data_IF_850575147360
#
_entry.id   IF_850575147360
#
_cell.length_a   1.000
_cell.length_b   1.000
_cell.length_c   1.000
_cell.angle_alpha   90.00
_cell.angle_beta   90.00
_cell.angle_gamma   90.00
#
_symmetry.space_group_name_H-M   'P 1'
#
loop_
_entity.id
_entity.type
_entity.pdbx_description
1 polymer ?
#
# COMPACT_ATOMS: atom_id res chain seq x y z
N UNK A 1 -2.83 -26.60 -34.71
CA UNK A 1 -3.77 -25.81 -34.82
C UNK A 1 -3.75 -25.24 -33.37
N UNK A 2 -2.89 -24.48 -33.20
CA UNK A 2 -3.18 -23.74 -31.87
C UNK A 2 -4.27 -22.73 -31.89
N UNK A 3 -5.24 -22.69 -31.00
CA UNK A 3 -6.22 -22.22 -30.25
C UNK A 3 -5.32 -21.12 -29.16
N UNK A 4 -5.22 -20.25 -30.24
CA UNK A 4 -4.90 -18.82 -29.44
C UNK A 4 -6.07 -18.75 -28.63
N UNK A 5 -6.21 -18.43 -27.70
CA UNK A 5 -7.11 -18.02 -26.76
C UNK A 5 -6.75 -16.50 -26.57
N UNK A 6 -7.56 -15.61 -27.25
CA UNK A 6 -6.99 -14.25 -27.01
C UNK A 6 -7.08 -14.35 -25.80
N UNK A 7 -6.13 -13.30 -25.16
CA UNK A 7 -6.36 -12.89 -23.94
C UNK A 7 -7.01 -11.89 -24.03
N UNK A 8 -8.39 -12.53 -22.71
CA UNK A 8 -9.46 -10.98 -22.75
C UNK A 8 -9.19 -10.55 -21.56
N UNK A 9 -8.56 -8.63 -22.16
CA UNK A 9 -7.67 -8.37 -21.07
C UNK A 9 -9.32 -7.81 -20.00
N UNK A 10 -9.83 -8.37 -18.72
CA UNK A 10 -10.69 -8.36 -17.82
C UNK A 10 -9.96 -7.48 -16.94
N UNK A 11 -10.28 -5.88 -16.92
CA UNK A 11 -9.83 -4.78 -15.84
C UNK A 11 -11.01 -4.97 -15.03
N UNK A 12 -10.71 -5.14 -13.68
CA UNK A 12 -11.25 -5.11 -12.53
C UNK A 12 -10.92 -3.57 -11.99
N UNK A 13 -11.33 -2.56 -11.75
CA UNK A 13 -11.20 -1.58 -10.83
C UNK A 13 -11.68 -1.25 -10.07
N UNK A 14 -11.23 -1.33 -8.82
CA UNK A 14 -11.84 -0.62 -7.33
C UNK A 14 -11.34 0.83 -7.35
N UNK A 15 -12.60 1.52 -7.34
CA UNK A 15 -12.61 2.70 -7.36
C UNK A 15 -12.08 3.71 -6.43
N UNK A 16 -10.75 3.40 -6.41
CA UNK A 16 -9.36 3.96 -5.26
C UNK A 16 -9.34 5.96 -5.85
N UNK A 17 -10.42 6.06 -6.13
CA UNK A 17 -10.30 7.68 -6.43
C UNK A 17 -11.19 8.24 -6.01
N UNK A 18 -11.56 8.27 -4.53
CA UNK A 18 -11.96 9.02 -3.90
C UNK A 18 -13.89 9.03 -3.76
N UNK A 19 -14.16 7.73 -4.46
CA UNK A 19 -16.05 7.37 -4.82
C UNK A 19 -15.71 5.89 -4.23
N UNK A 20 -16.81 5.87 -4.20
CA UNK A 20 -17.45 4.48 -3.64
C UNK A 20 -17.96 3.51 -4.72
N UNK A 21 -17.44 2.11 -4.73
CA UNK A 21 -18.02 1.04 -6.01
C UNK A 21 -16.90 0.74 -6.47
N UNK A 22 -16.79 0.15 -7.48
CA UNK A 22 -16.00 -1.20 -8.50
C UNK A 22 -16.83 -0.70 -9.91
N UNK A 23 -15.70 -0.57 -10.71
CA UNK A 23 -16.51 -1.11 -12.35
C UNK A 23 -15.73 -1.91 -12.74
N UNK A 24 -16.07 -2.83 -13.74
CA UNK A 24 -15.31 -3.61 -14.77
C UNK A 24 -15.60 -3.47 -16.23
N UNK A 25 -14.32 -3.32 -16.63
CA UNK A 25 -14.24 -2.81 -18.24
C UNK A 25 -13.66 -4.32 -18.91
N UNK A 26 -14.09 -4.33 -20.10
CA UNK A 26 -13.07 -5.58 -21.21
C UNK A 26 -13.84 -5.65 -21.97
N UNK A 27 -13.74 -6.72 -22.84
CA UNK A 27 -14.49 -7.35 -24.32
C UNK A 27 -15.90 -7.19 -24.00
N UNK A 28 -16.71 -7.00 -24.79
CA UNK A 28 -18.11 -6.76 -24.45
C UNK A 28 -19.25 -8.59 -24.11
N UNK A 29 -18.21 -9.38 -25.09
CA UNK A 29 -18.95 -11.01 -24.69
C UNK A 29 -18.53 -10.71 -22.72
N UNK A 30 -17.88 -10.66 -22.62
CA UNK A 30 -17.10 -10.89 -20.91
C UNK A 30 -18.02 -10.16 -20.04
N UNK A 31 -17.97 -8.49 -20.95
CA UNK A 31 -19.00 -7.54 -20.15
C UNK A 31 -20.56 -8.31 -20.02
N UNK A 32 -21.17 -8.57 -21.10
CA UNK A 32 -22.60 -9.48 -21.19
C UNK A 32 -22.54 -10.46 -20.09
N UNK A 33 -21.69 -11.35 -20.18
CA UNK A 33 -21.69 -12.84 -19.63
C UNK A 33 -21.55 -12.29 -17.78
N UNK A 34 -20.88 -11.22 -17.41
CA UNK A 34 -20.75 -10.74 -16.11
C UNK A 34 -22.67 -10.11 -15.81
N UNK A 35 -22.84 -9.14 -16.98
CA UNK A 35 -24.60 -9.01 -16.54
C UNK A 35 -25.44 -9.77 -16.16
N UNK A 36 -25.50 -10.81 -17.06
CA UNK A 36 -26.08 -11.90 -17.09
C UNK A 36 -26.28 -12.97 -15.81
N UNK A 37 -24.72 -13.14 -15.34
CA UNK A 37 -24.69 -13.83 -14.28
C UNK A 37 -23.74 -13.96 -13.16
N UNK A 38 -23.49 -12.63 -12.87
CA UNK A 38 -23.35 -11.87 -11.08
C UNK A 38 -23.89 -11.52 -10.28
N UNK A 39 -24.82 -13.02 -9.57
CA UNK A 39 -26.17 -12.41 -8.52
C UNK A 39 -25.89 -10.91 -7.67
N UNK A 40 -24.76 -10.67 -7.53
CA UNK A 40 -24.57 -9.79 -6.71
C UNK A 40 -24.94 -8.23 -7.35
N UNK A 41 -24.66 -8.57 -8.42
CA UNK A 41 -25.51 -7.38 -9.53
C UNK A 41 -26.68 -6.95 -9.43
N UNK A 42 -26.82 -8.49 -10.12
CA UNK A 42 -28.17 -8.27 -10.78
C UNK A 42 -29.60 -8.26 -9.77
N UNK A 43 -29.18 -8.43 -8.54
CA UNK A 43 -29.87 -8.48 -7.24
C UNK A 43 -29.36 -6.97 -6.29
N UNK A 44 -28.92 -6.35 -7.46
CA UNK A 44 -28.27 -5.26 -6.45
C UNK A 44 -29.00 -3.72 -6.80
N UNK A 45 -28.80 -2.94 -6.26
CA UNK A 45 -29.79 -1.12 -6.01
C UNK A 45 -28.76 -0.69 -6.96
N UNK A 46 -28.88 0.13 -8.32
CA UNK A 46 -28.10 1.08 -8.76
C UNK A 46 -27.41 2.02 -7.91
N UNK A 47 -26.12 2.08 -8.47
CA UNK A 47 -24.99 3.36 -7.91
C UNK A 47 -25.69 4.62 -7.92
N UNK A 48 -25.79 5.23 -7.12
CA UNK A 48 -26.15 7.07 -7.24
C UNK A 48 -25.25 7.73 -8.38
N UNK A 49 -26.10 8.93 -8.85
CA UNK A 49 -25.88 8.97 -10.16
C UNK A 49 -24.34 9.86 -9.42
N UNK A 50 -24.37 10.70 -8.53
CA UNK A 50 -22.92 11.42 -8.40
C UNK A 50 -22.12 10.76 -7.98
N UNK A 51 -22.26 9.45 -7.23
CA UNK A 51 -20.98 9.12 -6.86
C UNK A 51 -20.50 8.57 -8.29
N UNK A 52 -21.26 8.05 -9.34
CA UNK A 52 -20.62 8.19 -11.09
C UNK A 52 -20.52 8.97 -11.55
N UNK A 53 -20.40 10.12 -10.93
CA UNK A 53 -19.74 11.56 -11.69
C UNK A 53 -18.52 11.95 -10.97
N UNK A 54 -18.42 11.57 -9.81
CA UNK A 54 -17.00 11.66 -8.65
C UNK A 54 -16.20 10.29 -8.91
N UNK A 55 -16.60 9.55 -9.65
CA UNK A 55 -15.56 8.21 -10.12
C UNK A 55 -14.83 9.01 -11.68
N UNK A 56 -15.89 9.43 -12.31
CA UNK A 56 -15.67 10.22 -13.69
C UNK A 56 -14.75 11.60 -13.64
N UNK A 57 -15.13 12.09 -12.72
CA UNK A 57 -13.91 13.19 -12.33
C UNK A 57 -12.84 12.77 -11.99
N UNK A 58 -12.49 11.81 -10.81
CA UNK A 58 -11.26 11.01 -10.39
C UNK A 58 -10.66 10.67 -11.43
N UNK A 59 -11.14 9.74 -12.52
CA UNK A 59 -10.78 9.41 -13.61
C UNK A 59 -9.97 10.44 -14.75
N UNK A 60 -10.62 11.48 -14.58
CA UNK A 60 -10.03 12.54 -15.16
C UNK A 60 -8.52 13.25 -14.64
N UNK A 61 -8.88 13.18 -13.29
CA UNK A 61 -7.71 14.13 -12.67
C UNK A 61 -6.45 12.83 -12.37
N UNK A 62 -6.55 11.43 -12.77
CA UNK A 62 -5.66 10.68 -12.73
C UNK A 62 -5.32 10.71 -14.12
N UNK A 63 -5.47 10.89 -15.01
CA UNK A 63 -5.17 10.68 -16.53
C UNK A 63 -4.82 12.18 -16.71
N UNK A 64 -4.71 12.85 -15.94
CA UNK A 64 -3.84 14.40 -16.00
C UNK A 64 -3.17 14.64 -15.20
N UNK A 65 -3.04 13.49 -14.11
CA UNK A 65 -1.80 13.71 -12.64
C UNK A 65 -0.30 13.10 -13.08
N UNK A 66 0.14 13.21 -14.33
CA UNK A 66 1.18 12.67 -14.42
C UNK A 66 2.77 13.66 -13.45
N UNK A 67 2.64 14.56 -13.72
CA UNK A 67 3.67 15.28 -12.38
C UNK A 67 2.68 14.65 -10.63
N UNK A 68 1.76 14.99 -10.32
CA UNK A 68 1.74 14.02 -9.16
C UNK A 68 2.04 12.76 -9.34
N UNK A 69 2.25 11.69 -9.89
CA UNK A 69 2.69 10.27 -9.72
C UNK A 69 4.35 10.35 -10.29
N UNK A 70 4.88 11.71 -10.75
CA UNK A 70 6.40 11.52 -10.77
C UNK A 70 6.75 12.01 -9.00
N UNK A 71 6.09 13.29 -8.33
CA UNK A 71 6.05 13.87 -7.13
C UNK A 71 6.00 12.57 -6.70
N UNK A 72 4.88 11.45 -6.19
CA UNK A 72 4.84 10.40 -5.48
C UNK A 72 6.02 9.83 -5.58
N UNK A 73 6.47 8.93 -6.26
CA UNK A 73 8.10 8.28 -7.28
C UNK A 73 9.14 9.09 -6.20
N UNK A 74 9.34 9.86 -6.78
CA UNK A 74 10.30 10.88 -5.60
C UNK A 74 10.39 10.80 -4.23
N UNK A 75 9.16 11.07 -3.82
CA UNK A 75 8.81 10.92 -2.23
C UNK A 75 9.10 8.91 -1.69
N UNK A 76 8.69 8.58 -2.39
CA UNK A 76 8.93 6.95 -2.08
C UNK A 76 10.30 6.62 -2.37
N UNK A 77 11.07 6.93 -3.67
CA UNK A 77 12.82 6.96 -3.57
C UNK A 77 13.39 7.72 -2.36
N UNK A 78 13.26 8.91 -2.07
CA UNK A 78 13.62 9.62 -0.71
C UNK A 78 13.13 8.86 0.12
N UNK A 79 11.86 8.50 0.71
CA UNK A 79 11.74 7.30 1.80
C UNK A 79 12.54 5.83 1.99
N UNK A 80 12.92 5.22 0.57
CA UNK A 80 13.54 4.46 0.62
C UNK A 80 14.67 4.37 0.91
N UNK A 81 15.31 5.45 0.21
CA UNK A 81 17.06 5.77 0.60
C UNK A 81 17.93 6.29 1.59
N UNK A 82 16.66 6.62 2.37
CA UNK A 82 16.56 7.70 4.58
C UNK A 82 16.60 6.39 4.93
N UNK A 83 15.51 5.31 4.48
CA UNK A 83 15.63 4.25 5.87
C UNK A 83 16.87 3.07 5.08
N UNK A 84 17.29 2.69 3.74
CA UNK A 84 18.45 1.93 3.67
C UNK A 84 19.41 2.72 4.37
N UNK A 85 19.83 3.83 4.51
CA UNK A 85 21.18 4.17 4.81
C UNK A 85 21.43 4.10 6.43
N UNK A 86 19.67 3.48 7.11
CA UNK A 86 19.71 3.34 7.86
C UNK A 86 19.34 1.91 8.83
N UNK A 87 19.79 1.25 7.83
CA UNK A 87 19.42 0.00 7.68
C UNK A 87 18.29 -0.70 8.40
N UNK A 88 17.19 -0.03 8.02
CA UNK A 88 15.98 -0.68 8.38
C UNK A 88 15.06 -1.32 7.32
N UNK A 89 15.11 -2.61 7.23
CA UNK A 89 14.96 -3.42 6.38
C UNK A 89 12.83 -3.07 5.87
N UNK A 90 12.90 -2.75 4.57
CA UNK A 90 11.94 -2.60 3.34
C UNK A 90 11.83 -3.99 2.34
N UNK A 91 10.51 -4.29 2.44
CA UNK A 91 10.00 -5.11 1.53
C UNK A 91 10.01 -4.20 0.07
N UNK A 92 10.12 -4.96 -1.18
CA UNK A 92 10.35 -5.13 -2.48
C UNK A 92 8.70 -4.25 -2.44
N UNK A 93 8.74 -2.89 -3.00
CA UNK A 93 7.79 -2.12 -3.50
C UNK A 93 7.53 -1.03 -4.57
N UNK A 94 7.69 -1.40 -5.85
CA UNK A 94 7.18 -0.35 -6.29
C UNK A 94 6.30 1.09 -6.17
N UNK A 95 5.07 0.75 -5.49
CA UNK A 95 4.03 1.44 -5.33
C UNK A 95 4.11 2.85 -3.94
N UNK A 96 3.16 3.36 -4.27
CA UNK A 96 3.21 4.10 -2.92
C UNK A 96 2.96 3.94 -1.38
N UNK A 97 2.94 2.52 -1.48
CA UNK A 97 2.62 1.52 -0.27
C UNK A 97 4.11 0.89 -0.02
N UNK A 98 4.38 1.86 1.15
CA UNK A 98 6.30 1.50 1.47
C UNK A 98 6.28 0.26 2.80
N UNK A 99 6.05 -0.95 2.68
CA UNK A 99 6.20 -2.07 3.86
C UNK A 99 7.20 -1.95 4.41
N UNK A 100 7.34 -1.52 5.92
CA UNK A 100 8.58 -1.82 6.91
C UNK A 100 8.89 -2.78 7.77
N UNK A 101 9.65 -4.19 6.96
CA UNK A 101 9.77 -5.40 8.44
C UNK A 101 10.01 -5.40 9.66
N UNK A 102 8.99 -5.52 10.36
CA UNK A 102 9.45 -5.65 11.79
C UNK A 102 9.46 -6.93 12.24
N UNK A 103 9.43 -7.87 11.91
CA UNK A 103 8.70 -9.23 12.44
C UNK A 103 7.73 -9.55 13.51
N UNK A 104 8.21 -9.17 14.67
CA UNK A 104 7.73 -9.21 16.08
C UNK A 104 6.10 -8.47 15.68
N UNK A 105 5.13 -8.57 16.63
CA UNK A 105 4.01 -8.32 16.45
C UNK A 105 3.43 -7.14 17.09
N UNK A 106 4.42 -7.37 18.97
CA UNK A 106 4.11 -6.16 19.57
C UNK A 106 4.95 -5.17 19.56
N UNK A 107 6.81 -5.79 18.37
CA UNK A 107 7.43 -4.12 17.97
C UNK A 107 6.64 -3.28 17.14
N UNK A 108 6.06 -3.89 16.27
CA UNK A 108 5.13 -3.37 15.35
C UNK A 108 4.00 -2.41 15.44
N UNK A 109 3.40 -2.80 16.85
CA UNK A 109 2.55 -2.13 17.53
C UNK A 109 3.31 -0.70 18.34
N UNK A 110 4.01 -1.20 18.83
CA UNK A 110 5.23 -0.48 19.81
C UNK A 110 5.43 1.14 19.03
N UNK A 111 6.52 0.47 17.63
CA UNK A 111 6.64 1.50 16.56
C UNK A 111 5.61 2.37 16.03
N UNK A 112 4.55 1.53 15.74
CA UNK A 112 3.26 2.72 15.27
C UNK A 112 2.84 4.09 15.97
N UNK A 113 2.64 3.22 17.56
CA UNK A 113 2.30 4.41 18.38
C UNK A 113 3.37 5.22 18.92
N UNK A 114 4.57 4.90 18.86
CA UNK A 114 5.83 6.00 18.73
C UNK A 114 5.85 6.76 17.60
N UNK A 115 5.59 6.48 16.45
CA UNK A 115 5.08 7.36 15.58
C UNK A 115 3.86 8.38 15.72
N UNK A 116 2.43 7.72 16.04
CA UNK A 116 1.68 8.48 16.45
C UNK A 116 1.79 9.62 17.45
N UNK A 117 2.21 9.39 18.37
CA UNK A 117 2.67 10.46 19.47
C UNK A 117 3.83 11.35 18.74
N UNK A 118 4.28 11.04 17.62
CA UNK A 118 5.20 12.63 16.86
C UNK A 118 4.37 12.68 15.77
N UNK A 119 3.00 12.59 15.72
CA UNK A 119 1.79 13.36 15.01
C UNK A 119 1.72 12.44 13.42
N UNK A 120 3.26 11.01 13.55
CA UNK A 120 3.00 10.28 11.91
C UNK A 120 1.97 9.21 12.02
N UNK A 121 0.76 8.81 11.66
CA UNK A 121 -0.21 7.87 11.45
C UNK A 121 0.29 7.31 10.75
N UNK A 122 1.00 5.89 10.98
CA UNK A 122 1.35 4.65 10.24
C UNK A 122 1.14 3.53 10.99
N UNK A 123 -0.02 2.84 10.10
CA UNK A 123 -0.45 1.41 10.43
C UNK A 123 -0.01 -0.02 10.44
N UNK A 124 0.09 -0.37 11.37
CA UNK A 124 0.65 -1.63 12.12
C UNK A 124 0.30 -2.96 11.19
N UNK A 125 0.30 -3.65 10.13
CA UNK A 125 -0.01 -4.76 10.24
C UNK A 125 0.68 -6.14 10.07
N UNK A 126 -0.36 -6.94 10.84
CA UNK A 126 0.31 -7.99 12.00
C UNK A 126 -1.23 -8.72 11.80
N UNK A 127 -0.61 -10.07 12.10
CA UNK A 127 -1.36 -11.73 12.01
C UNK A 127 -3.10 -11.29 12.53
N UNK A 128 -4.18 -11.74 12.04
CA UNK A 128 -3.94 -12.89 11.02
C UNK A 128 -4.04 -12.30 9.55
N UNK A 129 -3.47 -11.10 9.31
CA UNK A 129 -3.78 -9.86 7.77
C UNK A 129 -2.31 -10.42 7.73
N UNK A 130 -1.09 -10.94 8.11
CA UNK A 130 -0.07 -11.18 7.74
C UNK A 130 0.20 -12.47 8.41
N UNK A 131 1.42 -13.50 7.82
CA UNK A 131 2.21 -14.64 8.68
C UNK A 131 2.67 -13.94 9.76
N UNK A 132 2.26 -15.21 11.03
CA UNK A 132 3.45 -14.74 12.43
C UNK A 132 4.60 -14.66 11.94
N UNK A 133 5.39 -13.54 12.56
CA UNK A 133 6.95 -13.10 12.24
C UNK A 133 7.11 -12.45 11.09
N UNK A 134 5.91 -11.95 10.57
CA UNK A 134 6.49 -11.46 9.20
C UNK A 134 5.25 -9.63 9.22
N UNK A 135 5.23 -9.21 10.46
CA UNK A 135 4.31 -8.32 10.93
C UNK A 135 5.24 -6.63 10.39
N UNK A 136 4.50 -5.95 9.68
CA UNK A 136 5.26 -4.50 9.12
C UNK A 136 4.51 -3.72 9.66
N UNK A 137 5.31 -2.62 9.40
CA UNK A 137 4.72 -0.88 9.17
C UNK A 137 4.18 -0.84 7.94
N UNK A 138 2.97 -0.55 7.49
CA UNK A 138 3.01 0.02 5.97
C UNK A 138 2.42 1.80 6.12
N UNK A 139 3.67 2.11 5.66
CA UNK A 139 3.94 3.68 5.30
C UNK A 139 3.12 3.93 3.65
N UNK A 140 2.20 4.64 3.84
CA UNK A 140 1.47 5.17 2.78
C UNK A 140 2.01 6.78 2.27
N UNK A 141 2.52 6.36 1.19
CA UNK A 141 2.44 7.94 0.66
C UNK A 141 1.40 8.67 -0.64
N UNK A 142 1.66 10.05 -0.71
CA UNK A 142 0.55 10.55 -1.62
C UNK A 142 1.10 11.97 -1.69
N UNK A 143 0.51 12.04 -3.21
CA UNK A 143 1.01 13.43 -3.72
C UNK A 143 0.70 14.47 -2.89
N UNK A 144 -0.29 14.40 -1.74
CA UNK A 144 -0.22 15.54 -0.78
C UNK A 144 0.73 15.96 0.29
N UNK A 145 1.63 15.31 0.09
CA UNK A 145 2.82 15.05 1.06
C UNK A 145 3.81 15.83 0.89
N UNK A 146 4.44 16.74 1.15
CA UNK A 146 5.97 17.14 1.22
C UNK A 146 7.23 16.54 1.23
N UNK A 147 8.16 16.86 1.14
CA UNK A 147 9.47 16.06 1.21
C UNK A 147 9.91 16.20 2.36
N UNK A 148 9.46 17.23 3.26
CA UNK A 148 10.03 17.48 4.19
C UNK A 148 8.18 16.68 4.92
N UNK A 149 7.94 16.74 4.70
CA UNK A 149 7.28 15.57 5.90
C UNK A 149 7.66 14.11 5.86
N UNK A 150 7.83 13.26 4.77
CA UNK A 150 8.71 12.35 4.60
C UNK A 150 9.84 12.18 5.24
N UNK A 151 10.49 13.40 4.88
CA UNK A 151 11.86 13.74 6.14
C UNK A 151 11.78 13.29 7.44
N UNK A 152 10.51 14.01 7.62
CA UNK A 152 10.36 13.99 9.43
C UNK A 152 9.95 12.42 9.71
N UNK A 153 8.86 12.28 8.83
CA UNK A 153 8.66 10.21 9.24
C UNK A 153 10.34 10.08 9.16
N UNK A 154 11.12 9.77 8.31
CA UNK A 154 12.20 8.90 8.33
C UNK A 154 12.51 9.57 9.87
N UNK A 155 13.02 10.04 10.34
CA UNK A 155 14.04 10.41 11.06
C UNK A 155 13.10 10.34 12.54
N UNK A 156 11.66 10.44 12.33
CA UNK A 156 10.70 9.41 13.93
C UNK A 156 11.02 7.74 13.27
N UNK A 157 10.67 7.69 12.42
CA UNK A 157 11.26 5.98 12.32
C UNK A 157 12.21 5.44 12.89
N UNK A 158 13.35 5.88 11.90
CA UNK A 158 14.83 5.58 12.54
C UNK A 158 15.20 5.96 13.80
N UNK A 159 14.48 6.89 14.59
CA UNK A 159 15.17 6.99 16.08
C UNK A 159 14.08 6.07 16.87
N UNK A 160 12.86 5.56 16.81
CA UNK A 160 11.80 4.88 17.28
C UNK A 160 12.55 3.39 16.82
N UNK A 161 13.07 2.69 15.59
CA UNK A 161 13.31 1.51 15.20
C UNK A 161 14.82 1.27 15.99
N UNK A 162 15.42 2.27 16.27
CA UNK A 162 17.17 2.22 16.88
C UNK A 162 16.94 2.14 18.47
N UNK A 163 16.08 2.65 19.10
CA UNK A 163 15.61 2.65 20.67
C UNK A 163 15.07 0.82 20.61
N UNK A 164 14.31 0.57 19.90
CA UNK A 164 14.17 -1.29 20.34
C UNK A 164 14.68 -2.22 19.44
N UNK A 165 15.89 -1.39 18.98
CA UNK A 165 17.15 -2.54 18.52
C UNK A 165 17.74 -2.50 19.88
N UNK A 166 17.85 -3.70 20.59
CA UNK A 166 18.71 -4.19 21.42
C UNK A 166 20.35 -3.67 21.08
N UNK A 167 20.91 -2.99 21.78
CA UNK A 167 22.23 -2.89 21.45
C UNK A 167 23.41 -3.92 21.03
N UNK A 168 24.82 -3.47 20.43
CA UNK A 168 25.41 -4.41 20.10
C UNK A 168 25.67 -5.24 21.38
N UNK A 169 25.38 -5.72 22.43
CA UNK A 169 25.36 -6.50 23.42
C UNK A 169 24.24 -7.57 23.06
N UNK A 170 22.95 -6.95 22.83
CA UNK A 170 22.27 -8.70 22.32
C UNK A 170 21.85 -9.17 21.22
N UNK A 171 23.33 -9.14 20.25
CA UNK A 171 22.80 -9.56 19.05
C UNK A 171 24.21 -10.94 19.03
N UNK A 172 24.23 -11.64 20.08
CA UNK A 172 25.21 -12.67 20.38
C UNK A 172 24.42 -13.91 20.78
N UNK A 173 23.60 -14.25 20.21
CA UNK A 173 23.09 -15.52 19.96
C UNK A 173 21.57 -16.19 19.03
N UNK A 174 21.69 -15.75 18.05
CA UNK A 174 20.73 -15.87 16.99
C UNK A 174 21.24 -16.98 15.70
N UNK A 175 22.21 -18.13 16.08
CA UNK A 175 22.82 -18.82 15.15
C UNK A 175 22.32 -19.83 15.46
N UNK A 176 21.38 -20.47 16.41
CA UNK A 176 21.11 -21.79 16.47
C UNK A 176 19.77 -22.35 15.50
N UNK A 177 19.16 -21.23 14.74
CA UNK A 177 18.18 -21.90 13.58
C UNK A 177 18.17 -21.70 11.97
N UNK A 178 19.21 -22.36 11.72
CA UNK A 178 19.93 -22.69 10.48
C UNK A 178 20.22 -24.14 10.38
N UNK A 179 19.26 -24.82 10.39
CA UNK A 179 19.75 -26.55 10.25
C UNK A 179 18.46 -27.46 9.22
#
# INVERSE_FOLDING_TARGET
QHNALHEIPLIVVTVSVGAAGAFVAGDADVIELILQRARSLIFSTAMPPAVAAAARCGLSLARAGDDRRAHVHALVARFRARLAAADVALAASDSPIQPVIVGDERAALALSRALAEQGYLVGAIRPPTVAPGTSRLRVTLTAAHSATQVDGLCDALIRAWQAQSPGPEGRADDRRYVS
#
